data_IF_657014681523
#
_entry.id   IF_657014681523
#
_cell.length_a   1.000
_cell.length_b   1.000
_cell.length_c   1.000
_cell.angle_alpha   90.00
_cell.angle_beta   90.00
_cell.angle_gamma   90.00
#
_symmetry.space_group_name_H-M   'P 1'
#
loop_
_entity.id
_entity.type
_entity.pdbx_description
1 polymer ?
#
# COMPACT_ATOMS: atom_id res chain seq x y z
N UNK A 1 16.87 12.49 27.03
CA UNK A 1 17.30 11.76 26.06
C UNK A 1 15.65 10.57 25.39
N UNK A 2 14.99 11.09 24.86
CA UNK A 2 13.97 10.01 23.91
C UNK A 2 14.55 8.75 23.12
N UNK A 3 14.26 7.93 24.26
CA UNK A 3 14.07 6.34 23.58
C UNK A 3 14.10 6.03 22.30
N UNK A 4 14.94 5.73 21.43
CA UNK A 4 14.87 4.92 20.31
C UNK A 4 14.10 4.31 19.95
N UNK A 5 12.84 3.86 19.46
CA UNK A 5 11.49 3.03 19.56
C UNK A 5 12.34 1.60 18.93
N UNK A 6 12.46 0.43 19.72
CA UNK A 6 13.20 -0.46 18.95
C UNK A 6 11.73 -1.02 17.67
N UNK A 7 12.62 -1.60 16.53
CA UNK A 7 11.84 -2.16 15.30
C UNK A 7 10.73 -3.04 15.87
N UNK A 8 11.16 -4.22 16.53
CA UNK A 8 10.21 -5.41 16.71
C UNK A 8 9.02 -5.03 17.34
N UNK A 9 8.69 -3.68 18.19
CA UNK A 9 7.72 -3.62 19.08
C UNK A 9 6.65 -3.97 18.48
N UNK A 10 5.10 -4.36 18.51
CA UNK A 10 4.10 -4.44 17.88
C UNK A 10 3.75 -3.03 17.64
N UNK A 11 3.11 -2.49 16.10
CA UNK A 11 3.00 -0.86 16.08
C UNK A 11 1.68 -0.74 16.64
N UNK A 12 1.33 -0.13 17.77
CA UNK A 12 0.24 -0.15 18.64
C UNK A 12 -0.44 1.91 18.69
N UNK A 13 -1.78 1.97 18.16
CA UNK A 13 -2.10 3.02 18.69
C UNK A 13 -1.68 4.00 17.40
N UNK A 14 -1.16 4.98 17.97
CA UNK A 14 -0.43 6.52 17.30
C UNK A 14 0.62 5.84 16.19
N UNK A 15 1.45 4.73 16.34
CA UNK A 15 2.29 3.98 15.44
C UNK A 15 1.63 3.09 14.79
N UNK A 16 1.08 3.07 14.66
CA UNK A 16 0.03 2.09 13.84
C UNK A 16 0.01 3.31 13.20
N UNK A 17 -1.23 4.44 12.97
CA UNK A 17 -1.38 5.18 12.47
C UNK A 17 -0.40 5.82 11.49
N UNK A 18 1.08 6.35 12.37
CA UNK A 18 1.72 6.32 11.44
C UNK A 18 2.35 5.81 10.08
N UNK A 19 2.84 4.36 10.76
CA UNK A 19 3.33 3.60 9.30
C UNK A 19 2.05 3.38 8.51
N UNK A 20 0.76 3.43 8.83
CA UNK A 20 -0.34 2.94 8.14
C UNK A 20 -0.18 4.26 6.74
N UNK A 21 -0.17 6.07 7.33
CA UNK A 21 0.03 7.24 6.65
C UNK A 21 1.78 6.89 5.98
N UNK A 22 2.92 6.51 6.52
CA UNK A 22 3.88 6.05 5.65
C UNK A 22 3.56 5.22 4.42
N UNK A 23 3.24 3.83 4.15
CA UNK A 23 2.91 3.16 3.63
C UNK A 23 1.73 3.66 2.23
N UNK A 24 1.00 4.63 2.64
CA UNK A 24 0.17 4.96 1.77
C UNK A 24 1.15 5.72 0.70
N UNK A 25 1.93 6.81 1.16
CA UNK A 25 3.18 7.71 0.45
C UNK A 25 3.94 6.81 -0.30
N UNK A 26 4.60 5.85 0.58
CA UNK A 26 5.06 5.04 -0.63
C UNK A 26 4.45 4.31 -1.61
N UNK A 27 3.42 3.71 -1.51
CA UNK A 27 2.40 3.25 -2.64
C UNK A 27 2.57 4.76 -3.78
N UNK A 28 2.08 5.87 -3.00
CA UNK A 28 1.75 6.95 -3.92
C UNK A 28 3.08 7.42 -4.62
N UNK A 29 4.62 7.63 -3.92
CA UNK A 29 5.76 7.70 -4.79
C UNK A 29 5.78 6.50 -5.76
N UNK A 30 5.56 4.99 -5.57
CA UNK A 30 5.75 4.32 -6.64
C UNK A 30 4.73 4.13 -7.73
N UNK A 31 3.41 4.97 -7.25
CA UNK A 31 2.38 5.80 -8.43
C UNK A 31 3.15 6.53 -9.49
N UNK A 32 3.43 7.76 -8.74
CA UNK A 32 4.17 8.93 -9.33
C UNK A 32 5.32 8.59 -10.26
N UNK A 33 6.52 7.32 -9.90
CA UNK A 33 7.48 6.63 -10.33
C UNK A 33 7.06 5.36 -11.49
N UNK A 34 5.21 5.26 -11.60
CA UNK A 34 4.97 4.29 -12.93
C UNK A 34 5.21 3.34 -12.45
N UNK A 35 6.02 2.57 -11.17
CA UNK A 35 6.17 1.62 -10.74
C UNK A 35 4.84 0.65 -10.13
N UNK A 36 3.78 0.26 -11.00
CA UNK A 36 2.54 -0.09 -10.44
C UNK A 36 2.38 -1.74 -9.60
N UNK A 37 3.67 -2.07 -9.97
CA UNK A 37 3.95 -3.45 -8.99
C UNK A 37 4.12 -3.34 -8.11
N UNK A 38 5.26 -2.26 -7.78
CA UNK A 38 5.69 -1.89 -6.39
C UNK A 38 4.51 -1.29 -5.70
N UNK A 39 3.69 -0.35 -6.08
CA UNK A 39 2.68 0.21 -5.70
C UNK A 39 1.59 -0.29 -5.08
N UNK A 40 1.42 -1.40 -5.97
CA UNK A 40 0.32 -2.59 -5.76
C UNK A 40 0.53 -2.91 -4.68
N UNK A 41 1.40 -3.74 -4.30
CA UNK A 41 2.55 -4.58 -2.85
C UNK A 41 2.00 -3.79 -1.68
N UNK A 42 2.61 -2.30 -2.06
CA UNK A 42 2.84 -1.47 -0.53
C UNK A 42 1.12 -0.76 -0.66
N UNK A 43 0.33 -0.75 -1.82
CA UNK A 43 -1.09 -0.45 -1.01
C UNK A 43 -1.41 -1.35 -0.38
N UNK A 44 -1.53 -2.76 -1.04
CA UNK A 44 -2.17 -4.21 -0.23
C UNK A 44 -1.65 -4.33 1.18
N UNK A 45 -1.07 -4.17 1.84
CA UNK A 45 -0.21 -3.99 3.00
C UNK A 45 -0.67 -2.62 4.00
N UNK A 46 -0.78 -1.59 3.11
CA UNK A 46 -1.55 -0.01 3.79
C UNK A 46 -2.97 -0.74 3.30
N UNK A 47 -3.52 -1.06 2.97
CA UNK A 47 -4.91 -1.01 2.83
C UNK A 47 -5.37 -2.56 4.51
N UNK A 48 -4.46 -3.44 4.50
CA UNK A 48 -4.77 -4.50 5.57
C UNK A 48 -4.14 -3.48 6.98
N UNK A 49 -3.30 -2.97 7.09
CA UNK A 49 -3.26 -2.26 8.66
C UNK A 49 -4.34 -1.08 8.74
N UNK A 50 -4.74 -0.59 7.40
CA UNK A 50 -5.96 0.33 7.42
C UNK A 50 -6.99 -0.33 7.99
N UNK A 51 -7.44 -1.77 7.66
CA UNK A 51 -8.54 -2.45 8.22
C UNK A 51 -8.50 -2.47 9.23
N UNK A 52 -7.51 -3.00 10.06
CA UNK A 52 -7.25 -3.24 11.64
C UNK A 52 -7.56 -2.09 12.44
N UNK A 53 -7.27 -0.41 11.93
CA UNK A 53 -7.47 0.87 12.28
C UNK A 53 -9.18 0.71 13.35
N UNK A 54 -9.03 1.67 13.98
CA UNK A 54 -10.39 2.06 14.76
C UNK A 54 -11.21 2.98 13.77
N UNK A 55 -12.31 3.89 14.18
CA UNK A 55 -12.42 4.95 13.66
C UNK A 55 -12.10 6.36 13.79
N UNK A 56 -11.64 6.06 15.04
CA UNK A 56 -11.09 7.64 15.63
C UNK A 56 -9.77 7.30 15.02
N UNK A 57 -8.96 5.81 14.56
CA UNK A 57 -7.52 6.19 14.28
C UNK A 57 -7.62 6.77 12.54
N UNK A 58 -8.58 6.19 11.73
CA UNK A 58 -8.61 6.63 10.80
C UNK A 58 -9.42 8.09 10.83
N UNK A 59 -9.35 8.21 11.18
CA UNK A 59 -9.65 9.98 11.28
C UNK A 59 -8.61 10.73 11.59
N UNK A 60 -7.24 9.73 12.05
CA UNK A 60 -6.00 10.61 12.31
C UNK A 60 -5.49 10.57 11.13
N UNK A 61 -5.62 10.22 10.54
CA UNK A 61 -5.22 10.01 9.02
C UNK A 61 -5.70 11.16 7.92
N UNK A 62 -4.90 11.95 7.40
CA UNK A 62 -5.18 12.95 6.58
C UNK A 62 -6.30 12.34 5.53
N UNK A 63 -7.16 13.09 4.85
CA UNK A 63 -8.36 12.68 4.11
C UNK A 63 -7.52 12.58 2.80
N UNK A 64 -6.91 12.84 2.30
CA UNK A 64 -6.05 13.10 0.92
C UNK A 64 -5.60 11.80 0.85
N UNK A 65 -4.51 11.35 1.67
CA UNK A 65 -4.56 10.32 2.15
C UNK A 65 -5.57 8.88 1.72
N UNK A 66 -6.31 9.19 2.49
CA UNK A 66 -8.00 8.47 2.88
C UNK A 66 -8.56 8.01 1.27
N UNK A 67 -8.61 9.20 0.27
CA UNK A 67 -9.48 9.20 -0.58
C UNK A 67 -8.66 8.88 -1.27
N UNK A 68 -7.09 9.01 -1.41
CA UNK A 68 -6.42 8.02 -2.63
C UNK A 68 -6.18 6.92 -1.91
N UNK A 69 -5.69 6.17 -1.05
CA UNK A 69 -6.45 4.39 -1.04
C UNK A 69 -8.02 4.32 -1.02
N UNK A 70 -8.66 4.75 -1.57
CA UNK A 70 -9.80 4.36 -1.86
C UNK A 70 -10.08 4.51 -3.28
N UNK A 71 -9.83 5.70 -4.17
CA UNK A 71 -10.33 6.12 -5.02
C UNK A 71 -9.50 5.52 -6.00
N UNK A 72 -8.19 5.57 -6.06
CA UNK A 72 -7.61 5.01 -6.59
C UNK A 72 -6.77 2.97 -6.62
N UNK A 73 -7.54 2.79 -5.32
CA UNK A 73 -7.62 1.49 -5.19
C UNK A 73 -8.34 1.04 -6.61
N UNK A 74 -9.59 1.24 -6.63
CA UNK A 74 -11.40 1.02 -7.58
C UNK A 74 -10.34 1.30 -8.94
N UNK A 75 -10.38 2.15 -9.63
CA UNK A 75 -10.09 2.35 -10.47
C UNK A 75 -8.72 1.70 -11.16
N UNK A 76 -7.87 1.44 -10.63
CA UNK A 76 -6.67 0.79 -11.11
C UNK A 76 -5.99 -0.59 -10.43
N UNK A 77 -6.70 -0.90 -9.50
CA UNK A 77 -6.19 -1.83 -8.85
C UNK A 77 -7.43 -3.09 -8.52
N UNK A 78 -8.51 -2.67 -8.85
CA UNK A 78 -9.92 -3.46 -9.13
C UNK A 78 -10.05 -4.84 -9.88
N UNK A 79 -10.49 -5.75 -9.90
CA UNK A 79 -10.44 -7.02 -10.30
C UNK A 79 -11.00 -6.44 -11.92
N UNK A 80 -11.51 -5.15 -12.20
CA UNK A 80 -11.94 -5.04 -13.67
C UNK A 80 -10.41 -5.02 -14.14
N UNK A 81 -9.34 -4.85 -13.62
CA UNK A 81 -8.16 -4.86 -14.62
C UNK A 81 -7.81 -6.26 -15.13
N UNK A 82 -7.42 -5.97 -16.60
CA UNK A 82 -7.18 -7.45 -16.96
C UNK A 82 -5.63 -7.78 -16.47
N UNK A 83 -5.50 -8.83 -15.66
CA UNK A 83 -3.98 -9.45 -15.24
C UNK A 83 -3.38 -9.05 -16.13
N UNK A 84 -1.78 -8.52 -16.15
CA UNK A 84 -0.66 -8.47 -17.36
C UNK A 84 -0.75 -10.02 -17.63
N UNK A 85 -0.93 -9.79 -19.29
CA UNK A 85 -1.40 -10.72 -19.78
C UNK A 85 -0.19 -11.77 -19.70
N UNK A 86 0.26 -12.99 -19.56
CA UNK A 86 1.27 -13.94 -19.09
C UNK A 86 1.88 -14.02 -20.87
N UNK A 87 2.92 -12.90 -20.85
CA UNK A 87 3.35 -12.81 -22.30
C UNK A 87 4.67 -13.17 -21.50
N UNK A 88 4.99 -14.61 -21.56
CA UNK A 88 7.10 -14.47 -21.29
C UNK A 88 7.09 -15.87 -20.42
N UNK A 89 6.58 -17.25 -21.34
CA UNK A 89 7.64 -17.73 -21.47
C UNK A 89 7.41 -18.60 -22.94
N UNK A 90 7.67 -18.05 -24.03
CA UNK A 90 8.20 -18.55 -25.42
C UNK A 90 8.89 -19.68 -25.28
N UNK A 91 8.84 -20.65 -25.14
CA UNK A 91 9.74 -21.77 -25.07
C UNK A 91 9.95 -21.85 -26.73
N UNK A 92 10.60 -21.38 -27.04
CA UNK A 92 11.69 -21.42 -28.62
C UNK A 92 12.65 -21.31 -27.96
N UNK A 93 13.45 -22.64 -28.12
CA UNK A 93 14.64 -23.37 -27.74
C UNK A 93 14.93 -25.23 -27.69
N UNK A 94 15.11 -25.50 -29.15
CA UNK A 94 15.93 -26.48 -29.69
C UNK A 94 15.93 -27.83 -28.66
N UNK A 95 14.88 -28.86 -29.49
CA UNK A 95 16.08 -29.97 -30.30
C UNK A 95 15.21 -30.59 -31.27
#
# INVERSE_FOLDING_TARGET
MAAKPNPDSPLEGKALVKEVCRRIRVARSYWDAHNNAACRKEREKALALYNTLSKDQKDQIPQTLRVWLRYRSEKYFGPHQTPPGRKGRSAKGRR
#
